data_IF_447454503477
#
_entry.id   IF_447454503477
#
_cell.length_a   1.000
_cell.length_b   1.000
_cell.length_c   1.000
_cell.angle_alpha   90.00
_cell.angle_beta   90.00
_cell.angle_gamma   90.00
#
_symmetry.space_group_name_H-M   'P 1'
#
loop_
_entity.id
_entity.type
_entity.pdbx_description
1 polymer ?
#
# COMPACT_ATOMS: atom_id res chain seq x y z
N UNK A 1 10.86 -26.30 4.37
CA UNK A 1 11.14 -26.10 6.01
C UNK A 1 9.94 -25.13 5.75
N UNK A 2 8.70 -25.22 6.72
CA UNK A 2 7.71 -24.40 7.55
C UNK A 2 8.33 -23.10 8.28
N UNK A 3 8.88 -22.15 7.53
CA UNK A 3 9.19 -21.54 8.69
C UNK A 3 8.32 -21.00 9.99
N UNK A 4 8.14 -21.19 11.05
CA UNK A 4 7.29 -21.06 12.13
C UNK A 4 7.16 -19.51 12.56
N UNK A 5 6.36 -19.25 12.78
CA UNK A 5 6.63 -17.94 13.45
C UNK A 5 7.13 -17.37 14.79
N UNK A 6 7.99 -16.57 14.83
CA UNK A 6 8.27 -15.82 15.92
C UNK A 6 7.31 -15.82 16.95
N UNK A 7 7.85 -16.44 18.01
CA UNK A 7 6.98 -16.36 19.27
C UNK A 7 7.12 -15.17 20.06
N UNK A 8 8.02 -15.14 20.20
CA UNK A 8 8.24 -13.70 20.87
C UNK A 8 9.19 -12.64 19.93
N UNK A 9 9.15 -11.34 19.51
CA UNK A 9 9.96 -10.91 19.19
C UNK A 9 10.94 -9.65 20.05
N UNK A 10 12.34 -10.15 19.72
CA UNK A 10 13.41 -8.91 20.48
C UNK A 10 13.21 -7.60 20.71
N UNK A 11 13.71 -7.11 21.49
CA UNK A 11 13.53 -5.43 21.65
C UNK A 11 14.21 -4.71 20.35
N UNK A 12 15.45 -5.28 19.76
CA UNK A 12 16.13 -4.84 18.64
C UNK A 12 14.49 -4.78 17.25
N UNK A 13 14.21 -5.75 17.29
CA UNK A 13 13.49 -6.06 15.97
C UNK A 13 11.90 -5.11 16.04
N UNK A 14 11.54 -5.10 17.37
CA UNK A 14 10.39 -3.97 17.60
C UNK A 14 10.68 -2.81 16.98
N UNK A 15 11.80 -2.47 17.89
CA UNK A 15 12.60 -1.02 17.29
C UNK A 15 12.71 -0.76 16.03
N UNK A 16 13.22 -1.81 15.00
CA UNK A 16 13.55 -1.81 13.54
C UNK A 16 12.11 -1.56 13.30
N UNK A 17 11.14 -2.33 13.50
CA UNK A 17 9.73 -2.36 12.84
C UNK A 17 8.86 -1.23 13.08
N UNK A 18 9.12 -0.50 14.29
CA UNK A 18 8.44 0.74 14.67
C UNK A 18 9.18 2.32 14.09
N UNK A 19 10.68 2.10 13.69
CA UNK A 19 11.47 2.90 13.69
C UNK A 19 11.23 3.12 11.88
N UNK A 20 11.51 2.04 10.89
CA UNK A 20 10.83 1.73 9.85
C UNK A 20 9.58 2.02 9.92
N UNK A 21 8.29 2.03 9.97
CA UNK A 21 6.82 2.12 10.13
C UNK A 21 7.30 3.52 10.08
N UNK A 22 7.44 3.91 11.50
CA UNK A 22 7.69 5.54 11.19
C UNK A 22 8.23 6.04 9.91
N UNK A 23 9.55 5.59 9.42
CA UNK A 23 10.00 6.59 8.35
C UNK A 23 9.11 5.85 7.20
N UNK A 24 8.86 5.46 6.89
CA UNK A 24 8.09 4.71 5.66
C UNK A 24 6.61 5.84 5.53
N UNK A 25 5.98 5.95 7.31
CA UNK A 25 4.77 6.57 6.62
C UNK A 25 5.23 8.31 6.98
N UNK A 26 6.45 8.53 7.10
CA UNK A 26 6.65 9.77 6.97
C UNK A 26 7.17 9.96 5.78
N UNK A 27 7.57 9.35 5.03
CA UNK A 27 8.38 9.19 3.36
C UNK A 27 7.09 9.93 1.94
N UNK A 28 6.35 8.67 2.85
CA UNK A 28 4.94 8.68 1.29
C UNK A 28 3.65 9.18 1.38
N UNK A 29 3.37 9.77 3.02
CA UNK A 29 2.56 10.21 3.42
C UNK A 29 2.32 11.65 1.75
N UNK A 30 3.33 12.37 1.96
CA UNK A 30 3.09 13.40 0.67
C UNK A 30 2.83 12.86 -0.30
N UNK A 31 2.90 11.48 -1.29
CA UNK A 31 2.92 11.00 -2.24
C UNK A 31 1.83 10.52 -2.77
N UNK A 32 1.10 10.43 -1.81
CA UNK A 32 -0.60 9.46 -1.43
C UNK A 32 -0.56 8.04 -2.17
N UNK A 33 1.07 7.58 -1.67
CA UNK A 33 0.72 6.35 -2.08
C UNK A 33 0.54 5.19 -0.88
N UNK A 34 0.59 5.92 -0.09
CA UNK A 34 0.12 4.77 1.45
C UNK A 34 1.13 4.30 2.05
N UNK A 35 2.15 4.05 1.35
CA UNK A 35 3.86 3.21 1.76
C UNK A 35 3.21 1.36 2.00
N UNK A 36 2.20 1.12 1.55
CA UNK A 36 1.93 -0.71 1.44
C UNK A 36 2.85 -1.41 1.01
N UNK A 37 3.44 -1.35 -0.05
CA UNK A 37 4.42 -1.43 -1.14
C UNK A 37 5.43 -1.78 0.14
N UNK A 38 5.84 -1.43 1.06
CA UNK A 38 7.14 -1.28 2.07
C UNK A 38 6.75 -1.88 3.67
N UNK A 39 5.85 -1.94 3.97
CA UNK A 39 4.88 -2.40 4.98
C UNK A 39 5.33 -3.86 4.95
N UNK A 40 4.16 -4.22 4.08
CA UNK A 40 4.54 -5.99 3.93
C UNK A 40 6.16 -6.60 3.81
N UNK A 41 6.76 -5.62 2.94
CA UNK A 41 8.35 -6.43 3.05
C UNK A 41 9.15 -6.30 4.76
N UNK A 42 8.84 -4.97 5.03
CA UNK A 42 9.12 -4.67 6.71
C UNK A 42 8.50 -5.69 7.94
N UNK A 43 6.86 -6.21 7.63
CA UNK A 43 7.06 -7.25 8.62
C UNK A 43 7.16 -8.49 8.25
N UNK A 44 7.71 -8.72 6.72
CA UNK A 44 8.25 -10.27 6.38
C UNK A 44 9.65 -10.27 6.73
N UNK A 45 10.64 -9.51 6.07
CA UNK A 45 11.78 -9.18 6.52
C UNK A 45 12.52 -8.56 7.93
N UNK A 46 11.63 -7.79 7.75
CA UNK A 46 11.86 -7.29 9.58
C UNK A 46 11.22 -7.85 10.79
N UNK A 47 10.47 -8.21 10.80
CA UNK A 47 9.73 -9.23 11.81
C UNK A 47 9.44 -10.53 11.55
N UNK A 48 9.68 -11.49 10.74
CA UNK A 48 10.25 -12.51 10.02
C UNK A 48 8.66 -13.11 10.12
N UNK A 49 7.45 -12.37 9.73
CA UNK A 49 6.24 -12.88 9.29
C UNK A 49 5.89 -13.28 8.10
N UNK A 50 5.07 -14.53 8.08
CA UNK A 50 4.84 -15.24 6.58
C UNK A 50 4.09 -14.39 6.10
N UNK A 51 3.87 -14.25 4.44
CA UNK A 51 3.44 -13.20 3.73
C UNK A 51 1.82 -14.19 3.46
N UNK A 52 1.00 -13.83 4.74
CA UNK A 52 -0.35 -14.47 4.48
C UNK A 52 -1.56 -13.18 5.03
N UNK A 53 -2.51 -13.72 5.34
CA UNK A 53 -3.61 -12.74 5.70
C UNK A 53 -3.06 -12.11 6.94
N UNK A 54 -2.77 -12.69 7.76
CA UNK A 54 -2.53 -11.69 9.01
C UNK A 54 -1.38 -10.65 9.11
N UNK A 55 -0.30 -10.82 8.06
CA UNK A 55 0.93 -9.92 7.80
C UNK A 55 -0.19 -8.60 6.73
N UNK A 56 -0.93 -9.10 5.91
CA UNK A 56 -1.56 -8.32 4.82
C UNK A 56 -2.81 -7.19 5.77
N UNK A 57 -3.58 -7.86 6.90
CA UNK A 57 -4.11 -7.17 7.59
C UNK A 57 -3.74 -5.89 7.93
N UNK A 58 -2.39 -6.45 8.81
CA UNK A 58 -1.36 -5.17 9.80
C UNK A 58 -1.30 -4.29 8.31
N UNK A 59 -0.42 -4.95 7.26
CA UNK A 59 0.24 -3.57 6.24
C UNK A 59 -0.78 -2.39 5.57
N UNK A 60 -2.15 -3.24 5.50
CA UNK A 60 -3.44 -2.52 5.19
C UNK A 60 -3.61 -1.58 6.19
N UNK A 61 -3.96 -1.86 7.43
CA UNK A 61 -4.20 -1.25 8.81
C UNK A 61 -3.22 -0.29 9.24
N UNK A 62 -1.79 -0.48 8.94
CA UNK A 62 -0.39 0.88 8.37
C UNK A 62 -0.58 1.31 7.30
N UNK A 63 -1.03 1.32 6.18
CA UNK A 63 -1.24 2.16 4.81
C UNK A 63 -2.77 3.25 5.13
N UNK A 64 -3.43 2.16 5.49
CA UNK A 64 -4.77 3.23 6.26
C UNK A 64 -4.78 3.94 7.14
N UNK A 65 -3.55 3.87 7.49
CA UNK A 65 -3.38 4.91 8.86
C UNK A 65 -2.69 5.81 8.46
N UNK A 66 -1.73 5.67 6.89
CA UNK A 66 -1.01 7.36 6.32
C UNK A 66 -2.12 7.46 5.41
N UNK A 67 -3.17 7.08 4.99
CA UNK A 67 -4.33 7.57 4.03
C UNK A 67 -5.09 8.18 4.80
N UNK A 68 -5.67 8.15 6.20
CA UNK A 68 -5.92 8.84 7.40
C UNK A 68 -5.10 10.04 7.61
N UNK A 69 -4.23 9.94 7.88
CA UNK A 69 -3.36 11.24 8.52
C UNK A 69 -2.48 11.83 7.34
N UNK A 70 -2.28 11.46 6.73
CA UNK A 70 -2.14 12.60 4.80
C UNK A 70 -3.63 13.08 4.62
N UNK A 71 -5.34 12.28 3.95
CA UNK A 71 -5.60 12.45 3.02
C UNK A 71 -6.61 13.56 3.52
N UNK A 72 -6.72 13.30 5.36
CA UNK A 72 -7.77 14.26 5.98
C UNK A 72 -7.11 16.04 5.40
N UNK A 73 -5.69 15.93 5.64
CA UNK A 73 -5.09 17.39 5.24
C UNK A 73 -5.10 17.86 3.57
N UNK A 74 -4.80 16.92 2.68
CA UNK A 74 -5.11 17.41 1.19
C UNK A 74 -6.90 17.62 1.27
N UNK A 75 -7.89 17.01 1.93
CA UNK A 75 -9.13 17.41 2.04
C UNK A 75 -9.24 18.59 1.89
N UNK A 76 -8.32 19.52 4.02
CA UNK A 76 -8.77 20.53 4.17
C UNK A 76 -7.93 21.90 2.87
N UNK A 77 -6.95 21.26 2.52
CA UNK A 77 -6.48 22.30 1.49
C UNK A 77 -7.04 22.13 -0.14
N UNK A 78 -8.46 21.53 -0.12
CA UNK A 78 -9.03 21.62 -1.39
C UNK A 78 -8.63 20.35 -2.53
N UNK A 79 -6.94 19.63 -1.80
CA UNK A 79 -6.87 18.54 -3.56
C UNK A 79 -7.52 17.39 -2.93
N UNK A 80 -8.83 17.40 -3.55
CA UNK A 80 -10.01 16.36 -3.38
C UNK A 80 -11.23 16.19 -4.39
N UNK A 81 -11.43 15.11 -5.00
CA UNK A 81 -13.04 14.89 -5.47
C UNK A 81 -13.58 14.42 -5.08
N UNK A 82 -14.35 14.71 -4.57
CA UNK A 82 -15.81 13.86 -4.42
C UNK A 82 -16.80 13.11 -5.59
N UNK A 83 -17.10 14.04 -6.80
CA UNK A 83 -17.51 13.33 -7.49
C UNK A 83 -16.87 12.21 -8.25
N UNK A 84 -15.06 11.89 -8.97
CA UNK A 84 -14.36 10.82 -8.75
C UNK A 84 -14.02 9.84 -7.71
N UNK A 85 -14.41 10.33 -6.48
CA UNK A 85 -14.43 9.21 -5.47
C UNK A 85 -15.58 8.23 -5.25
N UNK A 86 -16.74 8.93 -5.65
CA UNK A 86 -18.04 8.42 -5.64
C UNK A 86 -18.30 7.33 -7.14
N UNK A 87 -17.99 8.17 -7.88
CA UNK A 87 -17.74 7.07 -9.20
C UNK A 87 -16.89 5.58 -9.43
N UNK A 88 -15.55 6.24 -8.73
CA UNK A 88 -14.97 5.46 -8.94
C UNK A 88 -14.53 4.33 -7.73
N UNK A 89 -15.34 4.74 -6.42
CA UNK A 89 -16.12 3.65 -5.35
C UNK A 89 -16.58 2.19 -6.23
N UNK A 90 -17.25 2.64 -7.03
CA UNK A 90 -18.62 1.71 -7.91
C UNK A 90 -17.33 0.19 -8.19
N UNK A 91 -15.92 0.31 -8.80
CA UNK A 91 -15.15 -0.49 -9.04
C UNK A 91 -14.34 -0.85 -8.07
N UNK A 92 -13.39 0.39 -7.54
CA UNK A 92 -12.55 -0.27 -6.24
C UNK A 92 -13.04 -1.32 -5.21
N UNK A 93 -14.01 -1.18 -4.65
CA UNK A 93 -15.21 -1.95 -3.67
C UNK A 93 -14.99 -3.14 -4.30
N UNK A 94 -15.89 -3.64 -5.43
CA UNK A 94 -15.87 -4.93 -5.94
C UNK A 94 -14.50 -5.52 -5.91
N UNK A 95 -13.52 -4.72 -6.59
CA UNK A 95 -12.43 -4.91 -7.17
C UNK A 95 -11.47 -5.53 -5.77
N UNK A 96 -11.63 -4.94 -4.78
CA UNK A 96 -10.80 -5.40 -3.47
C UNK A 96 -10.95 -6.46 -2.71
N UNK A 97 -13.14 -6.41 -2.78
CA UNK A 97 -13.39 -8.26 -2.48
C UNK A 97 -13.31 -8.78 -3.38
N UNK A 98 -12.79 -8.64 -4.59
CA UNK A 98 -12.38 -9.89 -5.34
C UNK A 98 -10.85 -10.11 -4.99
N UNK A 99 -10.09 -9.52 -4.66
CA UNK A 99 -8.73 -9.69 -4.33
C UNK A 99 -8.16 -10.07 -2.91
N UNK A 100 -9.52 -10.06 -2.14
CA UNK A 100 -9.89 -11.02 -0.90
C UNK A 100 -9.94 -12.39 -1.29
N UNK A 101 -11.11 -12.28 -2.05
CA UNK A 101 -11.76 -13.62 -2.32
C UNK A 101 -9.78 -14.48 -3.01
N UNK A 102 -9.26 -14.07 -3.90
CA UNK A 102 -8.14 -14.74 -4.48
C UNK A 102 -6.83 -15.18 -3.55
N UNK A 103 -7.02 -13.86 -2.43
CA UNK A 103 -5.76 -14.63 -1.09
C UNK A 103 -7.16 -15.63 -0.58
N UNK A 104 -7.89 -16.01 -0.07
CA UNK A 104 -8.26 -17.15 0.32
C UNK A 104 -8.59 -18.28 -0.04
N UNK A 105 -8.71 -18.07 -1.98
CA UNK A 105 -8.58 -19.55 -2.21
C UNK A 105 -6.80 -20.04 -2.58
N UNK A 106 -6.16 -19.07 -2.39
CA UNK A 106 -4.37 -19.48 -2.72
C UNK A 106 -4.00 -19.84 -1.21
N UNK A 107 -4.67 -20.50 -0.32
CA UNK A 107 -3.73 -20.54 0.86
C UNK A 107 -2.26 -20.88 1.15
N UNK A 108 -1.73 -21.84 0.00
CA UNK A 108 -0.95 -22.47 0.36
C UNK A 108 0.32 -21.98 -0.61
N UNK A 109 -0.15 -21.56 -1.56
CA UNK A 109 0.94 -21.21 -2.53
C UNK A 109 1.13 -19.65 -2.87
N UNK A 110 -0.11 -18.70 -1.68
CA UNK A 110 0.05 -17.19 -2.08
C UNK A 110 1.23 -16.43 -2.12
N UNK A 111 2.14 -17.16 -0.75
CA UNK A 111 3.55 -16.19 -0.74
C UNK A 111 4.55 -16.74 -2.05
N UNK A 112 4.33 -17.44 -3.21
CA UNK A 112 5.13 -17.09 -4.48
C UNK A 112 4.12 -16.30 -5.08
N UNK A 113 2.66 -16.30 -5.20
CA UNK A 113 1.39 -15.33 -6.27
C UNK A 113 2.33 -14.09 -5.42
N UNK A 114 2.23 -14.08 -4.38
CA UNK A 114 2.47 -12.71 -3.49
C UNK A 114 3.86 -11.10 -3.97
N UNK A 115 4.56 -12.47 -3.89
CA UNK A 115 6.37 -12.35 -4.67
C UNK A 115 6.17 -11.77 -5.93
N UNK A 116 5.57 -12.80 -6.73
CA UNK A 116 5.59 -12.73 -8.25
C UNK A 116 5.12 -11.40 -8.42
N UNK A 117 3.78 -11.00 -7.99
CA UNK A 117 2.70 -9.84 -8.63
C UNK A 117 3.88 -8.99 -8.09
N UNK A 118 4.30 -8.88 -6.46
CA UNK A 118 4.61 -7.68 -6.27
C UNK A 118 6.52 -7.21 -7.12
N UNK A 119 6.72 -8.58 -7.50
CA UNK A 119 7.84 -8.28 -8.49
C UNK A 119 7.86 -7.41 -10.01
N UNK A 120 6.37 -7.85 -10.16
CA UNK A 120 5.83 -7.42 -11.53
C UNK A 120 5.29 -5.95 -11.15
N UNK A 121 4.71 -5.45 -10.52
CA UNK A 121 4.41 -4.27 -9.64
C UNK A 121 5.60 -3.34 -9.63
N UNK A 122 6.28 -3.88 -8.72
CA UNK A 122 7.71 -3.14 -8.50
C UNK A 122 8.51 -2.86 -9.73
N UNK A 123 8.41 -3.53 -10.17
CA UNK A 123 9.06 -3.91 -11.84
C UNK A 123 8.01 -2.35 -12.89
N UNK A 124 7.06 -2.68 -13.01
CA UNK A 124 6.19 -1.12 -13.29
C UNK A 124 6.45 -0.14 -13.02
N UNK A 125 6.27 0.12 -11.62
CA UNK A 125 6.74 1.65 -10.66
C UNK A 125 7.71 1.84 -11.37
N UNK A 126 9.29 1.06 -11.37
CA UNK A 126 10.49 1.32 -11.69
C UNK A 126 10.16 2.16 -12.97
N UNK A 127 9.05 1.45 -13.95
CA UNK A 127 9.96 1.93 -15.34
C UNK A 127 9.49 3.08 -15.62
N UNK A 128 7.98 2.92 -15.01
CA UNK A 128 7.18 4.38 -15.03
C UNK A 128 7.78 5.19 -14.08
N UNK A 129 8.19 5.41 -13.14
CA UNK A 129 9.07 6.79 -12.37
C UNK A 129 10.35 7.14 -13.40
N UNK A 130 10.88 6.40 -13.86
CA UNK A 130 12.09 6.89 -14.90
C UNK A 130 11.43 6.92 -16.07
N UNK A 131 10.59 6.59 -16.51
CA UNK A 131 9.98 6.93 -18.31
C UNK A 131 9.33 8.18 -17.74
N UNK A 132 8.90 8.49 -16.64
CA UNK A 132 7.62 10.01 -16.21
C UNK A 132 8.81 11.29 -16.23
N UNK A 133 10.12 11.33 -16.22
CA UNK A 133 11.23 11.73 -16.63
C UNK A 133 10.52 13.23 -17.87
N UNK A 134 10.11 12.77 -18.62
CA UNK A 134 9.98 12.75 -19.93
C UNK A 134 8.63 13.62 -20.74
N UNK A 135 8.03 13.38 -20.28
CA UNK A 135 6.25 13.90 -20.78
C UNK A 135 5.91 14.82 -19.72
N UNK A 136 6.02 16.28 -20.11
CA UNK A 136 4.36 16.93 -19.79
C UNK A 136 3.30 16.45 -20.08
N UNK A 137 2.75 16.99 -18.79
CA UNK A 137 1.15 16.33 -18.26
C UNK A 137 0.18 16.57 -19.39
N UNK A 138 -0.64 15.67 -20.14
CA UNK A 138 -1.18 15.62 -20.74
C UNK A 138 -2.48 15.84 -19.98
N UNK A 139 -3.10 16.03 -19.28
CA UNK A 139 -4.59 16.24 -19.14
C UNK A 139 -5.59 15.80 -20.01
N UNK A 140 -6.25 14.71 -20.14
CA UNK A 140 -7.46 14.73 -20.93
C UNK A 140 -8.43 15.42 -20.61
N UNK A 141 -8.81 16.11 -21.49
CA UNK A 141 -9.77 17.62 -21.61
C UNK A 141 -11.08 16.58 -21.27
N UNK A 142 -11.72 15.26 -21.29
CA UNK A 142 -13.07 14.63 -21.21
C UNK A 142 -12.74 13.38 -20.16
N UNK A 143 -12.95 13.73 -19.02
CA UNK A 143 -13.23 12.10 -18.10
C UNK A 143 -13.65 11.17 -18.59
N UNK A 144 -13.49 10.15 -18.10
CA UNK A 144 -13.91 8.64 -18.86
C UNK A 144 -14.42 7.79 -17.42
N UNK A 145 -15.92 7.39 -17.52
CA UNK A 145 -15.99 6.94 -16.22
C UNK A 145 -15.93 5.30 -16.39
N UNK A 146 -15.93 4.67 -17.22
CA UNK A 146 -15.93 3.40 -17.03
C UNK A 146 -14.38 2.45 -17.44
N UNK A 147 -13.04 3.43 -18.06
CA UNK A 147 -11.76 3.35 -18.00
C UNK A 147 -11.51 3.43 -16.41
N UNK A 148 -12.16 4.58 -15.60
CA UNK A 148 -11.91 4.91 -14.34
C UNK A 148 -12.49 4.02 -13.71
N UNK A 149 -13.43 3.33 -13.70
CA UNK A 149 -14.11 2.18 -12.67
C UNK A 149 -13.13 0.98 -12.72
N UNK A 150 -12.98 0.65 -14.18
CA UNK A 150 -12.17 -0.98 -14.53
C UNK A 150 -10.62 -0.50 -14.01
N UNK A 151 -9.61 1.18 -14.10
CA UNK A 151 -8.61 1.56 -13.56
C UNK A 151 -8.24 1.02 -12.13
N UNK A 152 -9.55 1.71 -11.13
CA UNK A 152 -9.63 1.85 -9.76
C UNK A 152 -10.08 0.17 -9.35
N UNK A 153 -10.28 -0.57 -10.29
CA UNK A 153 -11.15 -1.35 -9.90
C UNK A 153 -9.62 -2.72 -9.64
N UNK A 154 -9.25 -2.44 -10.54
CA UNK A 154 -7.80 -3.11 -10.15
C UNK A 154 -6.77 -2.85 -9.47
N UNK A 155 -7.23 -1.51 -9.24
CA UNK A 155 -6.45 -0.83 -8.21
C UNK A 155 -6.96 -1.65 -6.66
N UNK A 156 -8.29 -1.80 -6.50
CA UNK A 156 -8.65 -2.12 -5.28
C UNK A 156 -8.25 -3.72 -5.03
N UNK A 157 -8.25 -4.51 -6.22
CA UNK A 157 -8.28 -5.67 -6.34
C UNK A 157 -6.36 -5.91 -5.61
N UNK A 158 -5.60 -4.98 -6.93
CA UNK A 158 -4.61 -5.40 -6.38
C UNK A 158 -3.91 -4.63 -4.87
N UNK A 159 -4.31 -3.82 -4.08
CA UNK A 159 -4.30 -3.20 -2.88
C UNK A 159 -4.59 -4.53 -2.01
N UNK A 160 -5.92 -4.90 -1.76
CA UNK A 160 -6.39 -6.52 -1.10
C UNK A 160 -5.31 -7.74 -1.35
N UNK A 161 -4.78 -7.68 -2.65
CA UNK A 161 -3.95 -8.84 -3.04
C UNK A 161 -2.25 -8.70 -1.95
N UNK A 162 -1.63 -7.22 -2.50
CA UNK A 162 -0.59 -7.17 -2.02
C UNK A 162 -0.11 -6.08 -0.66
N UNK A 163 -1.41 -6.03 -0.61
CA UNK A 163 -1.73 -4.61 0.71
C UNK A 163 -0.93 -3.44 0.68
N UNK A 164 -0.70 -3.17 -0.56
CA UNK A 164 -0.53 -2.14 -1.10
C UNK A 164 -1.00 -0.49 -1.15
N UNK A 165 -1.98 -0.15 -0.88
CA UNK A 165 -3.13 0.35 -0.04
C UNK A 165 -3.36 1.32 -1.69
N UNK A 166 -2.95 0.83 -2.94
CA UNK A 166 -3.31 0.86 -3.95
C UNK A 166 -2.71 2.66 -4.84
N UNK A 167 -2.30 3.36 -3.60
CA UNK A 167 -2.19 5.11 -3.66
C UNK A 167 -1.26 4.58 -5.29
N UNK A 168 -0.05 3.99 -5.75
CA UNK A 168 0.45 3.91 -6.80
C UNK A 168 -0.33 3.75 -8.15
N UNK A 169 -1.52 2.93 -7.97
CA UNK A 169 -2.30 2.80 -9.19
C UNK A 169 -3.04 3.79 -9.52
N UNK A 170 -4.45 4.12 -8.52
CA UNK A 170 -5.42 5.26 -8.12
C UNK A 170 -4.72 6.51 -8.14
N UNK A 171 -3.40 6.74 -8.29
CA UNK A 171 -3.36 8.35 -8.91
C UNK A 171 -3.09 8.69 -9.87
N UNK A 172 -2.27 8.03 -10.46
CA UNK A 172 -2.42 7.45 -12.49
C UNK A 172 -3.57 7.32 -13.08
N UNK A 173 -4.54 6.51 -12.68
CA UNK A 173 -5.75 6.63 -12.89
C UNK A 173 -6.26 7.69 -13.05
N UNK A 174 -6.52 8.23 -12.02
CA UNK A 174 -7.39 9.13 -11.80
C UNK A 174 -6.87 10.55 -12.48
N UNK A 175 -5.59 10.46 -12.24
CA UNK A 175 -5.23 11.58 -13.58
C UNK A 175 -5.83 11.61 -14.89
N UNK A 176 -5.74 10.19 -15.49
CA UNK A 176 -5.57 9.38 -16.93
C UNK A 176 -6.99 10.03 -17.20
N UNK A 177 -8.22 9.27 -16.60
CA UNK A 177 -9.29 9.13 -16.51
C UNK A 177 -10.40 9.82 -16.15
N UNK A 178 -10.09 10.50 -14.72
CA UNK A 178 -10.46 11.19 -13.90
C UNK A 178 -10.17 12.72 -14.09
N UNK A 179 -9.17 13.18 -15.34
CA UNK A 179 -8.63 14.02 -15.59
C UNK A 179 -8.64 14.95 -14.73
N UNK A 180 -8.25 14.55 -13.43
CA UNK A 180 -7.60 15.60 -12.11
C UNK A 180 -6.15 15.87 -12.19
N UNK A 181 -5.66 17.32 -11.98
CA UNK A 181 -4.63 17.38 -11.64
C UNK A 181 -3.76 16.50 -10.24
N UNK A 182 -2.28 16.25 -10.20
CA UNK A 182 -1.85 15.60 -9.51
C UNK A 182 -1.57 15.77 -8.58
N UNK A 183 -2.41 17.08 -7.70
CA UNK A 183 -2.75 17.12 -6.14
C UNK A 183 -3.82 16.34 -5.80
N UNK A 184 -4.85 16.81 -7.00
CA UNK A 184 -6.15 16.50 -6.62
C UNK A 184 -6.18 14.99 -6.79
N UNK A 185 -5.49 14.41 -7.28
CA UNK A 185 -5.87 12.70 -7.54
C UNK A 185 -4.70 12.35 -6.51
N UNK A 186 -3.79 12.57 -5.53
CA UNK A 186 -3.15 12.51 -4.70
C UNK A 186 -4.21 12.20 -3.43
N UNK A 187 -4.71 13.56 -3.13
CA UNK A 187 -5.90 13.41 -1.97
C UNK A 187 -7.10 12.96 -2.55
N UNK A 188 -7.56 12.50 -3.38
CA UNK A 188 -8.70 11.87 -3.85
C UNK A 188 -8.31 10.08 -4.07
N UNK A 189 -6.76 9.70 -4.44
CA UNK A 189 -6.42 8.37 -4.29
C UNK A 189 -6.64 7.89 -2.67
N UNK A 190 -6.34 8.62 -2.04
CA UNK A 190 -5.65 8.58 -0.03
C UNK A 190 -7.45 8.31 0.48
N UNK A 191 -8.37 9.06 0.09
CA UNK A 191 -9.64 9.25 0.23
C UNK A 191 -10.56 7.66 -0.31
N UNK A 192 -10.25 6.87 -1.82
CA UNK A 192 -10.05 5.88 -2.02
C UNK A 192 -9.77 4.54 -0.86
N UNK A 193 -8.20 4.91 -0.51
CA UNK A 193 -7.57 4.19 0.77
C UNK A 193 -8.52 4.13 1.70
N UNK A 194 -9.29 5.52 2.07
CA UNK A 194 -9.88 5.37 3.66
C UNK A 194 -11.33 4.54 3.51
N UNK A 195 -11.76 4.51 2.16
CA UNK A 195 -12.59 3.83 1.84
C UNK A 195 -12.41 2.07 1.50
N UNK A 196 -11.93 1.78 1.11
CA UNK A 196 -10.98 0.25 0.71
C UNK A 196 -10.77 -0.54 1.34
N UNK A 197 -9.35 0.07 2.27
CA UNK A 197 -9.02 -0.60 3.14
C UNK A 197 -9.78 -1.35 4.57
N UNK A 198 -10.62 -0.58 4.91
CA UNK A 198 -11.24 -1.01 6.18
C UNK A 198 -12.13 -2.16 5.69
N UNK A 199 -12.71 -2.37 4.63
CA UNK A 199 -13.36 -3.20 3.88
C UNK A 199 -12.72 -4.48 3.44
N UNK A 200 -11.60 -4.23 3.17
CA UNK A 200 -10.70 -5.16 2.90
C UNK A 200 -10.05 -6.06 4.09
N UNK A 201 -9.61 -5.46 5.21
CA UNK A 201 -9.37 -5.70 6.31
C UNK A 201 -10.68 -6.69 7.02
N UNK A 202 -12.18 -6.25 6.96
CA UNK A 202 -12.60 -6.82 7.17
C UNK A 202 -12.70 -8.21 6.35
N UNK A 203 -12.95 -8.09 4.98
CA UNK A 203 -13.06 -9.07 4.78
C UNK A 203 -12.01 -10.23 4.77
N UNK A 204 -10.47 -9.39 5.04
CA UNK A 204 -9.60 -10.71 5.42
C UNK A 204 -9.40 -11.12 6.92
N UNK A 205 -9.89 -10.36 7.76
CA UNK A 205 -10.52 -11.14 9.03
C UNK A 205 -11.38 -12.71 9.24
N UNK A 206 -12.58 -12.35 8.00
CA UNK A 206 -13.56 -13.58 8.05
C UNK A 206 -12.52 -14.45 6.93
N UNK A 207 -11.45 -14.37 6.51
CA UNK A 207 -10.88 -15.38 5.90
C UNK A 207 -9.79 -16.21 6.61
N UNK A 208 -9.24 -15.25 8.06
CA UNK A 208 -7.98 -16.24 8.26
C UNK A 208 -8.64 -17.27 8.99
N UNK A 209 -7.23 -18.14 8.98
CA UNK A 209 -7.65 -19.38 9.93
C UNK A 209 -6.64 -19.38 11.40
N UNK A 210 -7.11 -20.48 12.27
CA UNK A 210 -6.44 -20.05 13.55
C UNK A 210 -5.07 -20.03 13.50
N UNK A 211 -4.03 -20.31 13.45
CA UNK A 211 -3.08 -19.84 13.28
C UNK A 211 -2.43 -18.48 12.92
N UNK A 212 -3.11 -17.74 11.89
CA UNK A 212 -3.22 -16.75 11.54
C UNK A 212 -3.73 -15.44 12.84
N UNK A 213 -4.63 -15.89 13.22
CA UNK A 213 -5.24 -15.44 14.63
C UNK A 213 -4.37 -15.07 15.68
N UNK A 214 -3.51 -16.48 16.09
CA UNK A 214 -2.55 -16.43 16.93
C UNK A 214 -1.58 -16.18 16.96
N UNK A 215 -1.29 -15.44 15.70
CA UNK A 215 -0.44 -14.48 15.61
C UNK A 215 -0.75 -12.63 15.67
N UNK A 216 -1.76 -12.49 15.17
CA UNK A 216 -2.45 -11.13 15.70
C UNK A 216 -2.69 -11.30 17.11
N UNK A 217 -3.13 -12.19 17.73
CA UNK A 217 -3.31 -12.21 19.08
C UNK A 217 -1.68 -12.07 19.99
N UNK A 218 -0.66 -12.63 19.53
CA UNK A 218 0.24 -12.92 19.87
C UNK A 218 1.20 -11.33 20.18
N UNK A 219 1.03 -10.83 19.07
CA UNK A 219 1.36 -9.17 18.83
C UNK A 219 0.80 -7.98 18.90
N UNK A 220 -0.60 -8.45 19.62
CA UNK A 220 -1.36 -6.94 20.07
C UNK A 220 -1.14 -5.67 20.19
N UNK A 221 0.19 -5.70 20.72
CA UNK A 221 0.40 -4.96 21.38
C UNK A 221 1.22 -3.97 20.42
N UNK A 222 1.87 -4.48 19.67
CA UNK A 222 2.82 -4.07 18.49
C UNK A 222 2.01 -3.97 17.32
N UNK A 223 0.35 -4.47 17.16
CA UNK A 223 -0.56 -4.31 16.07
C UNK A 223 -1.12 -2.47 16.69
N UNK A 224 -1.37 -2.36 17.49
CA UNK A 224 -2.19 -1.48 18.15
C UNK A 224 -1.11 -0.05 18.76
N UNK A 225 0.17 -0.22 18.43
CA UNK A 225 1.34 0.67 18.54
C UNK A 225 1.48 1.32 17.57
N UNK A 226 2.29 0.31 16.48
CA UNK A 226 2.06 1.14 15.21
C UNK A 226 1.54 2.30 14.34
N UNK A 227 -0.09 1.58 14.45
CA UNK A 227 -1.05 2.59 13.43
C UNK A 227 -0.40 4.19 14.54
N UNK A 228 -0.32 4.01 15.99
CA UNK A 228 -0.07 5.51 16.47
C UNK A 228 1.22 6.00 16.17
N UNK A 229 2.13 5.43 15.97
CA UNK A 229 3.32 5.94 15.42
C UNK A 229 3.23 6.17 14.01
N UNK A 230 3.13 5.96 13.12
CA UNK A 230 2.26 5.64 11.94
C UNK A 230 1.71 7.21 11.55
N UNK A 231 0.67 7.62 12.22
CA UNK A 231 -0.15 8.47 11.93
C UNK A 231 0.55 9.83 12.24
N UNK A 232 1.34 9.72 13.14
CA UNK A 232 1.95 10.74 13.45
C UNK A 232 3.07 11.13 12.80
N UNK A 233 4.14 9.79 12.41
CA UNK A 233 4.66 10.31 11.44
C UNK A 233 4.07 10.90 9.89
N UNK A 234 3.44 9.93 9.82
CA UNK A 234 2.55 10.40 8.19
C UNK A 234 1.99 11.82 8.18
N UNK A 235 1.22 12.38 9.45
CA UNK A 235 1.12 13.75 9.74
C UNK A 235 2.15 14.96 9.43
N UNK A 236 3.18 14.59 10.29
CA UNK A 236 4.54 15.71 10.24
C UNK A 236 4.84 15.34 9.03
N UNK A 237 5.17 13.70 8.26
CA UNK A 237 5.69 13.74 6.66
C UNK A 237 4.84 14.70 5.54
N UNK A 238 3.58 14.47 5.76
CA UNK A 238 2.40 15.34 5.07
C UNK A 238 3.06 16.86 5.08
N UNK A 239 2.95 17.47 6.17
CA UNK A 239 3.26 18.46 6.65
C UNK A 239 4.63 19.73 5.97
N UNK A 240 5.77 18.54 6.10
CA UNK A 240 6.81 18.33 5.56
C UNK A 240 7.24 18.77 4.65
N UNK A 241 6.50 17.74 3.72
CA UNK A 241 6.94 16.89 2.28
C UNK A 241 6.31 18.07 0.91
N UNK A 242 5.07 18.50 1.61
CA UNK A 242 4.18 19.60 0.94
C UNK A 242 4.95 20.90 0.85
N UNK A 243 6.18 20.84 1.74
CA UNK A 243 6.37 22.54 1.85
C UNK A 243 7.75 22.38 1.38
N UNK A 244 8.71 21.48 2.03
CA UNK A 244 9.84 21.34 1.72
C UNK A 244 10.76 20.08 0.83
N UNK A 245 9.93 19.03 0.58
CA UNK A 245 10.99 18.24 0.19
C UNK A 245 10.38 18.03 -1.69
N UNK A 246 11.23 17.87 -2.42
CA UNK A 246 10.91 17.67 -3.71
C UNK A 246 10.53 16.45 -4.08
N UNK A 247 9.20 16.25 -4.90
CA UNK A 247 8.46 15.23 -4.89
C UNK A 247 9.32 14.11 -5.46
N UNK A 248 10.20 14.32 -6.29
CA UNK A 248 11.77 14.28 -7.24
C UNK A 248 12.57 13.21 -6.38
N UNK A 249 13.01 13.74 -5.02
CA UNK A 249 13.53 13.43 -3.99
C UNK A 249 13.24 11.98 -3.39
N UNK A 250 11.68 12.48 -3.10
CA UNK A 250 11.26 11.40 -2.55
C UNK A 250 10.78 9.83 -3.13
N UNK A 251 10.93 10.64 -4.93
CA UNK A 251 10.51 9.33 -5.70
C UNK A 251 11.64 8.53 -5.91
N UNK A 252 12.69 9.23 -5.97
CA UNK A 252 14.29 8.56 -5.97
C UNK A 252 14.80 7.59 -5.20
N UNK A 253 14.21 7.87 -3.61
CA UNK A 253 14.30 6.93 -2.18
C UNK A 253 13.34 6.11 -2.70
N UNK A 254 11.86 6.29 -2.77
CA UNK A 254 11.32 5.31 -3.17
C UNK A 254 11.52 3.95 -4.10
N UNK A 255 11.97 4.53 -5.82
CA UNK A 255 12.38 3.43 -6.42
C UNK A 255 13.66 2.58 -6.11
N UNK A 256 14.77 3.36 -5.03
CA UNK A 256 15.96 2.83 -4.36
C UNK A 256 15.48 1.64 -3.56
N UNK A 257 14.96 2.05 -2.28
CA UNK A 257 14.25 0.89 -1.75
C UNK A 257 13.35 -0.36 -2.11
N UNK A 258 12.01 0.31 -3.51
CA UNK A 258 11.27 -0.91 -4.54
C UNK A 258 12.74 -1.61 -5.20
N UNK A 259 13.81 -1.18 -5.19
CA UNK A 259 14.52 -1.85 -6.36
C UNK A 259 15.35 -2.93 -5.18
N UNK A 260 15.79 -2.61 -3.74
CA UNK A 260 16.26 -3.59 -3.24
C UNK A 260 15.70 -4.68 -2.68
N UNK A 261 13.91 -4.71 -2.74
CA UNK A 261 12.92 -5.45 -2.24
C UNK A 261 12.68 -6.03 -3.27
N UNK A 262 12.97 -5.33 -4.67
CA UNK A 262 12.39 -6.33 -5.81
C UNK A 262 13.85 -7.21 -6.02
N UNK A 263 14.92 -7.45 -5.68
CA UNK A 263 16.01 -7.81 -5.57
C UNK A 263 15.89 -9.41 -4.71
N UNK A 264 15.54 -8.86 -3.05
CA UNK A 264 15.17 -9.73 -2.38
C UNK A 264 13.66 -10.62 -2.58
N UNK A 265 12.91 -10.64 -3.20
CA UNK A 265 11.72 -11.23 -3.71
C UNK A 265 12.18 -11.95 -4.93
N UNK A 266 13.14 -11.55 -5.46
CA UNK A 266 13.31 -12.56 -6.99
C UNK A 266 14.59 -13.93 -6.18
N UNK A 267 15.23 -13.11 -5.18
CA UNK A 267 16.22 -14.42 -4.71
C UNK A 267 15.18 -15.27 -4.06
N UNK A 268 14.56 -15.08 -3.13
CA UNK A 268 13.65 -16.23 -2.14
C UNK A 268 12.83 -16.51 -3.15
N UNK A 269 12.09 -16.09 -4.54
CA UNK A 269 11.66 -17.43 -5.91
C UNK A 269 12.43 -18.40 -6.10
N UNK A 270 13.47 -17.89 -6.38
CA UNK A 270 14.78 -18.36 -7.17
C UNK A 270 15.29 -19.45 -6.20
N UNK A 271 15.68 -19.36 -4.64
CA UNK A 271 15.46 -20.50 -3.59
C UNK A 271 14.76 -21.52 -3.46
N UNK A 272 13.18 -21.07 -3.88
CA UNK A 272 12.14 -21.87 -3.68
C UNK A 272 12.19 -22.53 -4.68
N UNK A 273 12.53 -22.39 -5.90
CA UNK A 273 12.41 -23.17 -7.22
C UNK A 273 13.30 -24.35 -7.76
N UNK A 274 14.64 -23.83 -7.34
CA UNK A 274 15.96 -24.67 -7.24
C UNK A 274 15.91 -25.51 -5.62
#
# INVERSE_FOLDING_TARGET
MQKQYPTSMDALTIALVLLGSASIGFLFAPLGLGGGLLFAPLLHYGAGWKIDGALLIVSLGLSGTVAYGSGLRHRKEGYYSDLRLKEGLLGAIPGAILGVVIVASLSGEFDVLFKTLSLIFVSWAIIKTLRSRSKKESTEENPSTIPLRIGVGIGGMLSSVLAIGAGAIYVPVLRAYGSLPSRTAIGTSLHFMMCVIPLSIIAHLFALNQGQWDVLESNIILILTLPFVVIIAANIGARVGIAKISEQRIMQVFVAILFIIGIRYAVDLTERLF
#
